data_IF_494691434603
#
_entry.id   IF_494691434603
#
_cell.length_a   1.000
_cell.length_b   1.000
_cell.length_c   1.000
_cell.angle_alpha   90.00
_cell.angle_beta   90.00
_cell.angle_gamma   90.00
#
_symmetry.space_group_name_H-M   'P 1'
#
loop_
_entity.id
_entity.type
_entity.pdbx_description
1 polymer ?
#
# COMPACT_ATOMS: atom_id res chain seq x y z
N UNK A 1 19.53 10.01 1.51
CA UNK A 1 20.53 10.52 0.22
C UNK A 1 21.87 10.12 -0.04
N UNK A 2 22.21 9.51 -0.58
CA UNK A 2 23.54 8.89 -0.87
C UNK A 2 24.26 7.33 -0.85
N UNK A 3 23.02 6.42 -1.33
CA UNK A 3 23.34 5.14 -1.94
C UNK A 3 23.19 5.35 -3.01
N UNK A 4 24.09 4.98 -4.04
CA UNK A 4 23.61 4.86 -5.24
C UNK A 4 22.97 4.10 -6.27
N UNK A 5 22.63 4.45 -7.14
CA UNK A 5 21.21 3.91 -7.89
C UNK A 5 20.99 2.23 -7.72
N UNK A 6 21.97 1.82 -7.94
CA UNK A 6 22.13 -0.02 -7.76
C UNK A 6 22.26 -0.34 -6.34
N UNK A 7 22.42 0.39 -5.70
CA UNK A 7 22.68 0.20 -3.62
C UNK A 7 20.64 0.11 -3.31
N UNK A 8 20.10 1.42 -4.03
CA UNK A 8 19.15 1.33 -4.05
C UNK A 8 18.22 0.76 -4.38
N UNK A 9 18.00 -0.03 -5.32
CA UNK A 9 17.36 -1.03 -6.23
C UNK A 9 17.42 -2.15 -4.97
N UNK A 10 18.75 -2.37 -4.57
CA UNK A 10 19.28 -4.03 -4.25
C UNK A 10 18.65 -3.81 -2.75
N UNK A 11 18.54 -2.55 -1.85
CA UNK A 11 17.85 -2.43 -0.53
C UNK A 11 16.83 -2.65 -0.42
N UNK A 12 15.66 -1.90 -2.11
CA UNK A 12 13.94 -2.22 -2.14
C UNK A 12 13.82 -3.39 -2.38
N UNK A 13 14.53 -4.15 -3.32
CA UNK A 13 14.42 -5.57 -3.96
C UNK A 13 14.18 -6.70 -2.67
N UNK A 14 15.37 -6.50 -2.24
CA UNK A 14 15.23 -7.19 -0.18
C UNK A 14 14.09 -6.90 0.36
N UNK A 15 14.27 -5.77 0.16
CA UNK A 15 12.76 -5.36 1.51
C UNK A 15 11.38 -5.10 0.88
N UNK A 16 11.12 -5.81 -0.59
CA UNK A 16 9.85 -6.14 -0.83
C UNK A 16 9.68 -7.67 -1.39
N UNK A 17 10.33 -8.16 -2.33
CA UNK A 17 10.54 -9.31 -2.87
C UNK A 17 10.60 -10.77 -2.09
N UNK A 18 11.35 -10.51 -0.88
CA UNK A 18 11.71 -11.39 0.25
C UNK A 18 10.19 -11.38 1.03
N UNK A 19 9.82 -10.58 1.37
CA UNK A 19 8.13 -10.60 2.08
C UNK A 19 7.09 -10.89 1.03
N UNK A 20 7.25 -10.83 -0.53
CA UNK A 20 5.99 -11.09 -1.18
C UNK A 20 6.34 -12.73 -1.26
N UNK A 21 7.00 -13.22 -1.41
CA UNK A 21 7.84 -14.41 -1.63
C UNK A 21 7.31 -15.49 -0.53
N UNK A 22 7.77 -14.87 0.53
CA UNK A 22 7.30 -15.36 2.20
C UNK A 22 5.89 -15.12 2.07
N UNK A 23 5.41 -14.01 2.17
CA UNK A 23 3.43 -13.82 2.11
C UNK A 23 2.77 -15.15 1.05
N UNK A 24 3.68 -15.02 -0.02
CA UNK A 24 2.75 -15.68 -0.69
C UNK A 24 2.82 -16.89 -0.45
N UNK A 25 3.64 -17.75 0.35
CA UNK A 25 4.19 -19.14 0.09
C UNK A 25 3.55 -19.54 1.91
N UNK A 26 3.29 -18.83 2.88
CA UNK A 26 3.13 -18.68 4.47
C UNK A 26 1.58 -18.05 4.80
N UNK A 27 1.50 -16.57 4.24
CA UNK A 27 0.69 -16.13 4.90
C UNK A 27 -0.71 -15.83 4.32
N UNK A 28 -0.69 -15.39 2.47
CA UNK A 28 -1.30 -15.68 1.94
C UNK A 28 -1.97 -16.98 1.60
N UNK A 29 -1.91 -18.31 1.76
CA UNK A 29 -2.67 -19.62 0.84
C UNK A 29 -3.60 -19.46 1.87
N UNK A 30 -3.83 -19.31 3.01
CA UNK A 30 -5.50 -19.62 3.14
C UNK A 30 -6.19 -18.64 2.35
N UNK A 31 -5.99 -17.65 2.28
CA UNK A 31 -7.20 -16.68 1.56
C UNK A 31 -7.67 -17.20 0.24
N UNK A 32 -6.84 -17.86 -0.65
CA UNK A 32 -7.37 -18.24 -1.98
C UNK A 32 -7.92 -19.63 -1.66
N UNK A 33 -7.37 -20.33 -0.23
CA UNK A 33 -7.88 -21.65 0.16
C UNK A 33 -9.56 -21.33 0.32
N UNK A 34 -9.64 -20.08 1.37
CA UNK A 34 -11.05 -19.76 2.02
C UNK A 34 -12.33 -19.25 1.11
N UNK A 35 -11.45 -18.71 -0.30
CA UNK A 35 -11.90 -18.48 -1.65
C UNK A 35 -12.65 -19.46 -1.89
N UNK A 36 -11.78 -20.43 -2.85
CA UNK A 36 -12.42 -21.30 -3.53
C UNK A 36 -13.34 -22.69 -2.49
N UNK A 37 -13.31 -23.01 -1.29
CA UNK A 37 -14.23 -23.48 -0.37
C UNK A 37 -15.34 -23.15 -0.46
N UNK A 38 -15.27 -21.24 -0.39
CA UNK A 38 -16.44 -20.47 -0.67
C UNK A 38 -17.26 -21.04 -1.61
N UNK A 39 -16.47 -20.58 -2.71
CA UNK A 39 -16.93 -20.74 -3.87
C UNK A 39 -17.70 -21.92 -4.54
N UNK A 40 -16.98 -22.77 -3.69
CA UNK A 40 -17.55 -24.52 -4.45
C UNK A 40 -16.91 -25.25 -5.42
N UNK A 41 -15.93 -24.63 -5.29
CA UNK A 41 -14.37 -25.28 -6.42
C UNK A 41 -13.52 -26.16 -5.88
N UNK A 42 -13.18 -26.10 -4.33
CA UNK A 42 -11.98 -26.48 -3.76
C UNK A 42 -12.62 -27.22 -1.91
N UNK A 43 -12.36 -28.21 -2.43
CA UNK A 43 -12.91 -29.76 -1.09
C UNK A 43 -12.28 -28.83 0.02
N UNK A 44 -13.36 -28.93 1.19
CA UNK A 44 -12.42 -28.39 2.36
C UNK A 44 -11.39 -29.20 2.68
N UNK A 45 -10.03 -28.84 3.39
CA UNK A 45 -9.11 -30.03 3.62
C UNK A 45 -7.72 -28.64 3.29
N UNK A 46 -7.51 -27.88 4.03
CA UNK A 46 -6.00 -27.39 3.94
C UNK A 46 -4.80 -27.82 3.74
N UNK A 47 -4.65 -28.66 4.58
CA UNK A 47 -3.84 -29.51 4.53
C UNK A 47 -3.18 -30.17 2.91
N UNK A 48 -4.01 -30.65 2.32
CA UNK A 48 -4.41 -31.21 0.89
C UNK A 48 -4.00 -29.98 -0.10
N UNK A 49 -5.05 -28.77 0.10
CA UNK A 49 -5.01 -27.33 -0.38
C UNK A 49 -3.54 -27.15 -0.62
N UNK A 50 -2.81 -27.10 0.62
CA UNK A 50 -1.59 -26.99 0.98
C UNK A 50 -0.46 -27.27 -0.37
N UNK A 51 -0.34 -28.54 -0.09
CA UNK A 51 -0.05 -29.92 -1.20
C UNK A 51 0.17 -29.44 -2.51
N UNK A 52 -0.89 -29.50 -3.20
CA UNK A 52 -1.55 -28.47 -4.39
C UNK A 52 -1.61 -27.04 -4.76
N UNK A 53 -1.19 -26.44 -3.84
CA UNK A 53 -0.57 -24.85 -4.01
C UNK A 53 1.01 -25.12 -4.24
N UNK A 54 1.47 -25.68 -3.38
CA UNK A 54 2.96 -25.85 -3.29
C UNK A 54 3.44 -26.47 -4.64
N UNK A 55 2.45 -27.59 -4.93
CA UNK A 55 2.63 -27.72 -6.60
C UNK A 55 2.07 -27.30 -7.94
N UNK A 56 1.80 -26.31 -7.82
CA UNK A 56 1.59 -25.08 -8.76
C UNK A 56 0.27 -25.51 -9.24
N UNK A 57 -0.59 -26.36 -8.92
CA UNK A 57 -2.20 -26.79 -9.28
C UNK A 57 -1.62 -27.86 -10.05
N UNK A 58 -2.96 -28.31 -11.38
CA UNK A 58 -3.61 -27.48 -11.76
C UNK A 58 -4.90 -27.10 -10.53
N UNK A 59 -5.23 -26.05 -10.83
CA UNK A 59 -6.83 -25.43 -10.29
C UNK A 59 -7.83 -25.86 -11.26
N UNK A 60 -8.98 -26.03 -10.64
CA UNK A 60 -10.23 -25.25 -11.30
C UNK A 60 -10.33 -23.98 -11.77
N UNK A 61 -10.66 -23.89 -13.06
CA UNK A 61 -10.98 -22.27 -13.23
C UNK A 61 -12.03 -21.37 -12.54
N UNK A 62 -11.48 -20.40 -12.04
CA UNK A 62 -12.26 -19.23 -11.37
C UNK A 62 -12.52 -19.78 -10.02
N UNK A 63 -11.82 -20.99 -9.18
CA UNK A 63 -11.09 -21.54 -8.19
C UNK A 63 -10.93 -20.49 -7.22
N UNK A 64 -9.88 -18.97 -7.29
CA UNK A 64 -9.20 -18.26 -6.92
C UNK A 64 -9.01 -17.52 -7.69
N UNK A 65 -8.46 -16.04 -7.45
CA UNK A 65 -7.89 -14.93 -8.21
C UNK A 65 -6.40 -15.58 -7.96
N UNK A 66 -5.66 -15.93 -9.28
CA UNK A 66 -4.38 -16.47 -9.91
C UNK A 66 -4.01 -18.13 -9.48
N UNK A 67 -5.57 -18.66 -9.78
CA UNK A 67 -5.70 -19.99 -9.95
C UNK A 67 -5.24 -20.75 -11.55
N UNK A 68 -5.16 -19.62 -12.54
CA UNK A 68 -4.75 -19.74 -13.44
C UNK A 68 -3.17 -20.16 -13.93
N UNK A 69 -2.57 -19.40 -12.70
CA UNK A 69 -1.07 -19.35 -12.29
C UNK A 69 -0.84 -20.28 -11.72
N UNK A 70 -1.35 -20.59 -10.81
CA UNK A 70 -0.97 -21.54 -9.93
C UNK A 70 -0.96 -21.64 -8.02
N UNK A 71 -0.12 -20.50 -8.00
CA UNK A 71 -0.15 -19.46 -6.78
C UNK A 71 -0.56 -18.17 -6.84
N UNK A 72 -0.96 -17.25 -5.71
CA UNK A 72 -1.72 -15.99 -5.74
C UNK A 72 -0.60 -15.05 -4.75
N UNK A 73 -0.65 -13.73 -5.02
CA UNK A 73 -0.33 -12.86 -3.86
C UNK A 73 -1.33 -12.26 -3.43
N UNK A 74 -2.59 -12.22 -3.94
CA UNK A 74 -4.15 -11.84 -3.25
C UNK A 74 -2.93 -10.05 -3.16
N UNK A 75 -3.84 -9.93 -1.73
CA UNK A 75 -3.50 -8.24 -1.53
C UNK A 75 -1.70 -7.95 -1.32
N UNK A 76 -0.77 -9.07 -1.38
CA UNK A 76 0.21 -8.04 -1.45
C UNK A 76 0.12 -7.82 -2.94
N UNK A 77 -0.37 -7.40 -3.96
CA UNK A 77 0.06 -7.26 -5.19
C UNK A 77 0.83 -6.19 -5.11
N UNK A 78 0.37 -5.21 -4.03
CA UNK A 78 0.94 -3.56 -3.86
C UNK A 78 2.50 -4.17 -3.88
N UNK A 79 3.34 -4.70 -3.12
CA UNK A 79 4.46 -5.03 -3.00
C UNK A 79 5.35 -5.01 -4.04
N UNK A 80 4.79 -5.92 -5.28
CA UNK A 80 5.87 -5.84 -6.74
C UNK A 80 5.64 -4.72 -7.76
N UNK A 81 4.57 -4.45 -7.37
CA UNK A 81 4.24 -2.73 -8.24
C UNK A 81 5.03 -1.53 -7.37
N UNK A 82 4.97 -1.35 -6.57
CA UNK A 82 6.02 -0.65 -5.34
C UNK A 82 7.77 -0.84 -6.30
N UNK A 83 7.68 -2.28 -6.46
CA UNK A 83 9.26 -2.61 -6.61
C UNK A 83 9.43 -2.04 -7.99
N UNK A 84 8.35 -2.17 -8.88
CA UNK A 84 8.23 -1.89 -9.97
C UNK A 84 8.59 -0.23 -10.62
N UNK A 85 7.83 0.20 -9.69
CA UNK A 85 7.87 1.58 -9.90
C UNK A 85 8.98 2.25 -8.99
N UNK A 86 9.63 2.04 -8.16
CA UNK A 86 10.71 2.24 -7.57
C UNK A 86 12.30 2.01 -8.95
N UNK A 87 12.47 0.44 -9.59
CA UNK A 87 12.65 0.48 -10.94
C UNK A 87 12.70 1.56 -11.47
N UNK A 88 11.55 1.80 -11.97
CA UNK A 88 11.46 2.71 -13.68
C UNK A 88 11.32 3.79 -12.91
N UNK A 89 11.59 4.58 -11.28
CA UNK A 89 11.94 6.02 -10.87
C UNK A 89 13.39 6.43 -10.74
N UNK A 90 14.13 4.62 -10.12
CA UNK A 90 15.34 4.95 -10.78
C UNK A 90 16.23 5.28 -11.98
N UNK A 91 16.08 4.43 -13.06
CA UNK A 91 16.10 4.31 -14.27
C UNK A 91 15.86 5.75 -14.84
N UNK A 92 15.03 6.47 -14.41
CA UNK A 92 14.77 7.81 -15.18
C UNK A 92 15.10 8.88 -14.58
N UNK A 93 15.67 8.76 -13.13
CA UNK A 93 16.66 9.81 -12.18
C UNK A 93 17.09 10.82 -13.02
N UNK A 94 17.97 10.25 -14.28
CA UNK A 94 18.59 11.30 -14.74
C UNK A 94 17.82 12.19 -16.15
N UNK A 95 16.65 11.43 -16.43
CA UNK A 95 15.57 12.91 -16.98
C UNK A 95 14.81 13.16 -16.33
N UNK A 96 14.66 13.21 -14.62
CA UNK A 96 14.06 13.61 -13.86
C UNK A 96 14.50 14.98 -13.35
N UNK A 97 16.17 14.22 -13.15
CA UNK A 97 17.51 15.79 -12.53
C UNK A 97 17.53 16.35 -13.62
N UNK A 98 17.31 15.90 -15.11
CA UNK A 98 17.29 17.47 -16.15
C UNK A 98 16.94 18.38 -15.86
N UNK A 99 16.95 20.03 -15.90
CA UNK A 99 16.65 20.90 -15.99
C UNK A 99 15.24 20.86 -17.03
N UNK A 100 14.48 20.46 -17.55
CA UNK A 100 13.26 20.04 -17.73
C UNK A 100 12.48 19.27 -16.50
N UNK A 101 13.02 18.41 -16.12
CA UNK A 101 12.77 17.41 -15.39
C UNK A 101 12.16 18.34 -13.64
N UNK A 102 13.52 19.26 -13.48
CA UNK A 102 13.23 20.02 -12.07
C UNK A 102 12.05 21.15 -12.40
N UNK A 103 12.33 21.83 -13.91
CA UNK A 103 11.38 22.75 -14.05
C UNK A 103 9.69 21.83 -14.01
N UNK A 104 9.28 20.72 -14.75
CA UNK A 104 8.00 20.13 -13.84
C UNK A 104 7.96 19.90 -12.67
N UNK A 105 9.05 19.27 -12.19
CA UNK A 105 8.70 19.29 -10.61
C UNK A 105 8.32 20.14 -9.86
N UNK A 106 9.10 21.61 -10.41
CA UNK A 106 8.91 22.92 -9.70
C UNK A 106 7.66 23.43 -9.71
N UNK A 107 6.99 23.67 -11.13
CA UNK A 107 5.42 23.55 -11.34
C UNK A 107 4.44 22.99 -10.75
N UNK A 108 4.58 21.78 -10.38
CA UNK A 108 4.10 21.10 -9.54
C UNK A 108 3.83 21.06 -8.08
N UNK A 109 5.10 21.67 -7.56
CA UNK A 109 5.42 22.05 -6.26
C UNK A 109 5.18 23.58 -6.05
N UNK A 110 4.75 24.25 -6.98
CA UNK A 110 4.33 25.53 -6.66
C UNK A 110 3.03 25.47 -6.70
N UNK A 111 1.95 24.65 -6.97
CA UNK A 111 0.30 23.80 -7.12
C UNK A 111 0.10 25.12 -5.77
N UNK A 112 -1.16 26.10 -6.19
CA UNK A 112 -1.48 26.62 -4.92
C UNK A 112 -3.37 26.74 -5.21
N UNK A 113 -4.19 26.64 -4.13
CA UNK A 113 -5.65 26.87 -4.03
C UNK A 113 -6.11 25.59 -5.51
N UNK A 114 -6.88 26.32 -5.89
CA UNK A 114 -8.02 25.81 -7.37
C UNK A 114 -6.98 24.69 -8.10
N UNK A 115 -5.76 25.48 -8.84
CA UNK A 115 -4.85 24.43 -9.20
C UNK A 115 -4.30 23.38 -8.66
N UNK A 116 -4.07 23.69 -7.44
CA UNK A 116 -3.45 22.00 -6.51
C UNK A 116 -4.71 21.23 -6.60
N UNK A 117 -5.90 21.36 -6.45
CA UNK A 117 -7.20 20.23 -6.33
C UNK A 117 -7.64 20.28 -7.78
N UNK A 118 -7.67 20.60 -9.03
CA UNK A 118 -7.72 20.20 -10.47
C UNK A 118 -6.46 19.56 -11.01
N UNK A 119 -5.34 20.50 -11.58
CA UNK A 119 -4.28 20.23 -12.23
C UNK A 119 -3.71 18.72 -12.09
N UNK A 120 -3.42 18.23 -11.01
CA UNK A 120 -3.03 16.86 -10.26
C UNK A 120 -3.94 15.59 -10.69
N UNK A 121 -5.66 15.68 -10.54
CA UNK A 121 -6.45 15.37 -11.31
C UNK A 121 -6.39 15.06 -13.09
N UNK A 122 -5.77 15.95 -13.50
CA UNK A 122 -6.33 15.93 -15.14
C UNK A 122 -5.67 14.80 -15.92
N UNK A 123 -4.32 14.41 -15.49
CA UNK A 123 -3.62 12.88 -15.90
C UNK A 123 -4.39 11.74 -15.76
N UNK A 124 -5.15 11.68 -14.35
CA UNK A 124 -5.93 10.58 -13.43
C UNK A 124 -7.19 10.40 -14.96
N UNK A 125 -7.84 11.46 -14.88
CA UNK A 125 -9.38 11.78 -15.23
C UNK A 125 -8.71 11.01 -16.53
N UNK A 126 -7.84 11.74 -17.47
CA UNK A 126 -7.29 11.08 -18.70
C UNK A 126 -7.30 10.00 -18.92
N UNK A 127 -6.45 8.97 -17.87
CA UNK A 127 -6.52 7.53 -17.82
C UNK A 127 -7.52 6.79 -17.39
N UNK A 128 -8.43 7.19 -16.74
CA UNK A 128 -9.70 7.13 -16.75
C UNK A 128 -10.34 7.29 -17.94
N UNK A 129 -10.38 8.87 -18.94
CA UNK A 129 -10.90 7.84 -20.00
C UNK A 129 -10.44 7.53 -20.90
N UNK A 130 -9.46 7.08 -21.37
CA UNK A 130 -8.82 6.31 -22.24
C UNK A 130 -8.62 4.92 -22.20
N UNK A 131 -7.96 4.74 -20.64
CA UNK A 131 -7.69 3.48 -20.87
C UNK A 131 -8.08 2.54 -19.46
N UNK A 132 -9.40 2.97 -18.77
CA UNK A 132 -10.14 2.41 -18.01
C UNK A 132 -11.03 1.39 -18.26
N UNK A 133 -11.48 1.75 -19.66
CA UNK A 133 -12.66 0.95 -20.27
C UNK A 133 -11.88 -0.38 -21.31
N UNK A 134 -10.81 -0.26 -21.31
CA UNK A 134 -9.56 -1.17 -22.03
C UNK A 134 -9.04 -2.16 -21.17
N UNK A 135 -8.94 -1.66 -19.78
CA UNK A 135 -7.71 -2.33 -19.33
C UNK A 135 -8.87 -2.22 -17.37
N UNK A 136 -9.39 -3.24 -17.50
CA UNK A 136 -9.80 -3.79 -16.30
C UNK A 136 -9.39 -4.03 -15.00
N UNK A 137 -9.24 -3.66 -13.95
CA UNK A 137 -8.09 -3.42 -12.80
C UNK A 137 -8.23 -5.44 -12.39
N UNK A 138 -7.08 -5.86 -12.59
CA UNK A 138 -6.67 -6.94 -11.84
C UNK A 138 -6.32 -7.20 -11.06
N UNK A 139 -5.09 -6.54 -10.65
CA UNK A 139 -3.78 -6.37 -9.70
C UNK A 139 -3.04 -7.95 -9.99
N UNK A 140 -2.73 -8.06 -11.38
CA UNK A 140 -1.74 -9.17 -11.63
C UNK A 140 -0.29 -8.84 -12.23
N UNK A 141 0.05 -7.70 -12.34
CA UNK A 141 1.32 -6.18 -12.57
C UNK A 141 1.62 -6.28 -13.98
N UNK A 142 0.98 -7.21 -14.82
CA UNK A 142 0.92 -7.39 -16.38
C UNK A 142 -0.01 -6.77 -17.19
N UNK A 143 -1.18 -7.28 -16.92
CA UNK A 143 -2.33 -6.21 -18.06
C UNK A 143 -3.11 -5.33 -17.46
N UNK A 144 -2.51 -4.13 -16.32
CA UNK A 144 -2.95 -3.63 -15.57
C UNK A 144 -2.51 -1.97 -16.09
N UNK A 145 -3.15 -1.77 -17.33
CA UNK A 145 -2.18 -0.99 -18.16
C UNK A 145 -2.95 0.53 -17.54
N UNK A 146 -3.97 0.50 -17.29
CA UNK A 146 -5.14 2.32 -16.62
C UNK A 146 -4.49 2.28 -14.89
N UNK A 147 -4.11 0.81 -13.89
CA UNK A 147 -3.76 0.89 -12.70
C UNK A 147 -2.32 1.47 -12.74
N UNK A 148 -1.77 0.95 -13.99
CA UNK A 148 0.11 1.13 -13.77
C UNK A 148 -0.23 2.97 -13.80
N UNK A 149 -0.94 3.48 -14.89
CA UNK A 149 -0.66 5.08 -15.56
C UNK A 149 -1.22 5.77 -14.48
N UNK A 150 -2.35 5.35 -13.19
CA UNK A 150 -2.84 6.00 -12.03
C UNK A 150 -1.63 5.53 -11.22
N UNK A 151 -1.30 4.81 -10.63
CA UNK A 151 -0.57 4.16 -9.71
C UNK A 151 0.81 4.92 -10.00
N UNK A 152 1.53 4.80 -10.90
CA UNK A 152 2.97 5.47 -10.84
C UNK A 152 2.57 6.79 -10.99
N UNK A 153 1.63 7.40 -11.64
CA UNK A 153 1.81 8.86 -11.49
C UNK A 153 1.49 9.63 -10.00
N UNK A 154 0.66 9.08 -9.00
CA UNK A 154 0.81 9.29 -7.76
C UNK A 154 1.83 8.98 -6.65
N UNK A 155 2.64 7.49 -7.03
CA UNK A 155 4.00 7.62 -6.48
C UNK A 155 5.12 8.73 -7.34
N UNK A 156 4.98 8.82 -8.32
CA UNK A 156 5.55 10.27 -8.47
C UNK A 156 5.69 11.33 -7.76
N UNK A 157 4.13 11.51 -7.39
CA UNK A 157 3.70 12.99 -6.88
C UNK A 157 4.06 13.15 -5.48
N UNK A 158 4.08 11.68 -5.09
CA UNK A 158 4.91 11.52 -3.50
C UNK A 158 6.05 11.77 -3.57
N UNK A 159 6.90 10.90 -4.53
CA UNK A 159 8.12 11.57 -4.53
C UNK A 159 8.64 12.85 -4.64
N UNK A 160 7.73 13.86 -5.52
CA UNK A 160 7.92 14.79 -5.49
C UNK A 160 7.68 15.61 -4.40
N UNK A 161 6.70 15.53 -3.71
CA UNK A 161 5.98 16.49 -2.56
C UNK A 161 6.85 15.90 -1.25
N UNK A 162 7.54 14.96 -1.48
CA UNK A 162 9.12 14.50 -0.19
C UNK A 162 8.65 15.61 1.33
N UNK A 163 9.42 16.32 1.30
CA UNK A 163 10.08 17.49 2.12
C UNK A 163 9.30 18.92 2.11
N UNK A 164 8.91 18.63 0.80
CA UNK A 164 8.45 20.31 0.70
C UNK A 164 7.52 20.74 1.29
N UNK A 165 8.44 22.14 2.23
CA UNK A 165 7.43 22.16 2.90
C UNK A 165 6.19 23.68 2.60
N UNK A 166 6.41 24.00 1.32
CA UNK A 166 5.83 25.11 0.89
C UNK A 166 4.67 23.80 0.65
N UNK A 167 4.25 23.18 -0.42
CA UNK A 167 3.54 21.90 -1.02
C UNK A 167 2.49 21.35 0.35
N UNK A 168 3.65 21.33 1.44
CA UNK A 168 2.44 20.63 2.85
C UNK A 168 1.90 21.76 3.77
N UNK A 169 2.28 23.11 3.77
CA UNK A 169 1.93 23.96 4.28
C UNK A 169 0.37 24.21 3.13
N UNK A 170 0.29 24.64 2.15
CA UNK A 170 -0.69 24.95 1.39
C UNK A 170 -1.84 23.54 1.57
N UNK A 171 -1.16 22.17 1.30
CA UNK A 171 -1.86 21.24 1.54
C UNK A 171 -2.59 21.18 3.40
N UNK A 172 -2.30 21.91 4.18
CA UNK A 172 -2.90 21.85 5.36
C UNK A 172 -3.74 23.22 5.63
N UNK A 173 -3.01 24.14 4.61
CA UNK A 173 -4.76 25.13 4.35
C UNK A 173 -5.79 24.94 4.09
N UNK A 174 -5.67 23.62 2.89
CA UNK A 174 -6.74 23.37 2.00
C UNK A 174 -7.38 22.49 3.10
N UNK A 175 -7.05 21.56 3.95
CA UNK A 175 -7.71 20.92 4.97
C UNK A 175 -8.83 20.52 4.30
N UNK A 176 -9.33 21.67 5.27
CA UNK A 176 -11.38 21.17 5.24
C UNK A 176 -11.89 21.73 3.94
N UNK A 177 -11.51 22.31 2.87
CA UNK A 177 -12.40 22.63 2.05
C UNK A 177 -11.72 20.89 0.81
N UNK A 178 -10.92 20.32 1.49
CA UNK A 178 -10.38 19.05 0.71
C UNK A 178 -11.11 17.82 1.25
N UNK A 179 -11.37 17.69 2.52
CA UNK A 179 -12.25 17.56 3.20
C UNK A 179 -13.93 17.46 3.27
N UNK A 180 -14.37 18.67 2.41
CA UNK A 180 -15.59 18.95 2.31
C UNK A 180 -15.33 18.47 1.29
N UNK A 181 -14.59 18.61 -0.06
CA UNK A 181 -14.93 17.99 -1.56
C UNK A 181 -14.92 16.59 -1.43
N UNK A 182 -13.68 16.01 -0.47
CA UNK A 182 -13.67 14.65 -0.93
C UNK A 182 -15.43 13.92 -0.32
N UNK A 183 -15.88 14.19 0.69
CA UNK A 183 -17.11 13.90 1.76
C UNK A 183 -18.43 14.15 0.09
N UNK A 184 -18.01 15.40 -0.71
CA UNK A 184 -19.29 15.71 -1.43
C UNK A 184 -19.00 14.66 -3.04
N UNK A 185 -17.68 14.39 -3.38
CA UNK A 185 -17.45 13.86 -4.53
C UNK A 185 -17.58 12.54 -3.93
N UNK A 186 -17.65 11.95 -3.15
CA UNK A 186 -17.83 10.34 -2.57
C UNK A 186 -19.36 10.74 -2.62
N UNK A 187 -19.93 11.41 -1.55
CA UNK A 187 -21.56 11.35 -2.09
C UNK A 187 -22.27 10.87 -3.41
N UNK A 188 -21.61 11.71 -4.51
CA UNK A 188 -21.51 11.99 -5.80
C UNK A 188 -21.03 10.70 -6.50
N UNK A 189 -19.95 9.90 -6.49
CA UNK A 189 -19.87 8.96 -7.08
C UNK A 189 -20.74 7.41 -6.94
N UNK A 190 -20.87 7.86 -5.42
CA UNK A 190 -21.75 6.54 -4.88
C UNK A 190 -23.41 6.57 -5.73
N UNK A 191 -24.05 7.62 -5.77
CA UNK A 191 -25.15 8.83 -5.95
C UNK A 191 -24.94 8.13 -7.50
N UNK A 192 -24.19 8.46 -8.56
CA UNK A 192 -24.51 8.05 -10.01
C UNK A 192 -23.66 6.84 -10.52
N UNK A 193 -22.91 6.08 -9.31
CA UNK A 193 -23.33 4.28 -9.28
C UNK A 193 -24.34 3.73 -9.15
N UNK A 194 -25.05 4.04 -8.19
CA UNK A 194 -26.38 3.83 -7.47
C UNK A 194 -27.14 4.56 -8.76
N UNK A 195 -27.03 5.31 -9.37
CA UNK A 195 -28.13 5.26 -10.65
C UNK A 195 -27.92 4.92 -12.12
N UNK A 196 -26.83 4.71 -11.82
CA UNK A 196 -26.48 3.63 -13.36
C UNK A 196 -26.47 2.47 -13.44
N UNK A 197 -26.47 1.48 -11.90
CA UNK A 197 -27.44 0.16 -11.98
C UNK A 197 -28.96 0.38 -11.73
N UNK A 198 -29.28 1.31 -10.71
CA UNK A 198 -30.73 1.01 -9.92
C UNK A 198 -31.51 1.70 -11.26
N UNK A 199 -30.72 2.55 -11.98
CA UNK A 199 -32.26 3.29 -12.93
C UNK A 199 -31.89 3.18 -14.39
N UNK A 200 -30.86 2.12 -14.59
CA UNK A 200 -30.33 1.40 -15.84
C UNK A 200 -29.94 2.74 -16.64
N UNK A 201 -29.45 3.60 -15.89
CA UNK A 201 -28.57 5.24 -16.78
C UNK A 201 -27.12 4.62 -16.89
N UNK A 202 -26.43 3.81 -18.09
CA UNK A 202 -25.14 3.25 -18.13
C UNK A 202 -24.25 4.74 -18.49
N UNK A 203 -24.91 5.05 -18.98
CA UNK A 203 -24.24 7.09 -19.32
C UNK A 203 -23.51 7.54 -18.09
N UNK A 204 -24.15 7.17 -16.54
CA UNK A 204 -23.44 7.80 -15.56
C UNK A 204 -22.46 7.17 -14.86
N UNK A 205 -21.91 5.71 -15.78
CA UNK A 205 -20.74 4.84 -15.28
C UNK A 205 -19.23 5.91 -15.49
N UNK A 206 -19.65 6.65 -16.57
CA UNK A 206 -17.95 7.03 -16.52
C UNK A 206 -18.10 8.71 -16.11
N UNK A 207 -18.73 9.43 -15.76
CA UNK A 207 -19.10 10.40 -14.75
C UNK A 207 -18.84 10.22 -13.45
N UNK A 208 -19.05 8.61 -12.95
CA UNK A 208 -19.06 8.30 -11.43
C UNK A 208 -17.39 8.22 -11.66
N UNK A 209 -16.53 7.29 -12.37
CA UNK A 209 -15.27 7.24 -12.46
C UNK A 209 -14.45 8.38 -12.04
N UNK A 210 -14.85 9.51 -12.98
CA UNK A 210 -14.23 10.74 -13.04
C UNK A 210 -14.94 11.54 -11.68
N UNK A 211 -15.82 10.73 -10.86
CA UNK A 211 -15.61 11.73 -9.62
C UNK A 211 -15.40 10.91 -8.74
N UNK A 212 -15.12 9.33 -8.98
CA UNK A 212 -14.05 8.64 -8.33
C UNK A 212 -12.22 9.24 -8.56
N UNK A 213 -11.97 9.73 -9.53
CA UNK A 213 -10.71 10.54 -9.61
C UNK A 213 -10.16 11.78 -8.74
N UNK A 214 -11.18 12.73 -8.61
CA UNK A 214 -11.85 13.65 -8.20
C UNK A 214 -11.50 13.41 -6.50
N UNK A 215 -12.29 12.52 -6.54
CA UNK A 215 -12.51 12.08 -4.80
C UNK A 215 -11.02 11.68 -4.16
N UNK A 216 -10.72 10.86 -4.94
CA UNK A 216 -9.05 10.41 -4.50
C UNK A 216 -8.29 11.31 -4.73
N UNK A 217 -7.92 12.11 -5.07
CA UNK A 217 -7.42 13.24 -4.80
C UNK A 217 -7.53 14.37 -4.01
N UNK A 218 -8.81 14.99 -3.81
CA UNK A 218 -9.43 15.47 -2.50
C UNK A 218 -9.45 14.65 -1.29
N UNK A 219 -9.26 13.46 -1.40
CA UNK A 219 -9.09 13.00 0.13
C UNK A 219 -8.16 12.68 0.39
N UNK A 220 -6.49 13.06 -0.71
CA UNK A 220 -5.44 12.70 -0.47
C UNK A 220 -4.97 13.95 0.17
N UNK A 221 -5.44 14.86 -0.58
CA UNK A 221 -5.33 16.12 0.53
C UNK A 221 -5.45 16.20 1.51
N UNK A 222 -6.79 16.34 1.64
CA UNK A 222 -6.96 16.35 2.92
C UNK A 222 -6.63 15.23 4.13
N UNK A 223 -6.22 13.93 3.80
CA UNK A 223 -5.61 13.12 4.61
C UNK A 223 -4.16 13.52 5.06
N UNK A 224 -3.54 14.31 3.68
CA UNK A 224 -2.28 14.63 4.09
C UNK A 224 -2.34 16.21 4.78
N UNK A 225 -3.20 17.02 4.45
CA UNK A 225 -3.23 18.22 5.32
C UNK A 225 -3.34 18.02 6.85
N UNK A 226 -4.23 16.67 7.04
CA UNK A 226 -4.68 16.55 8.43
C UNK A 226 -3.28 16.18 9.01
N UNK A 227 -3.11 14.92 8.55
CA UNK A 227 -2.23 14.47 9.25
C UNK A 227 -0.79 15.58 9.60
N UNK A 228 -0.21 16.21 8.55
CA UNK A 228 0.53 17.28 8.74
C UNK A 228 0.51 17.99 10.09
N UNK A 229 -0.76 18.51 10.05
CA UNK A 229 -1.43 19.65 11.22
C UNK A 229 -1.19 18.71 12.59
N UNK A 230 -1.65 17.70 12.62
CA UNK A 230 -2.10 16.39 13.68
C UNK A 230 -1.17 15.40 14.26
N UNK A 231 0.04 14.80 13.30
CA UNK A 231 0.49 13.58 13.05
C UNK A 231 2.00 14.17 13.21
N UNK A 232 2.71 15.27 12.63
CA UNK A 232 3.79 15.37 12.21
C UNK A 232 4.43 15.85 12.92
N UNK A 233 4.25 15.23 14.77
CA UNK A 233 5.26 15.18 15.22
C UNK A 233 5.77 13.86 16.23
N UNK A 234 6.91 14.44 17.04
CA UNK A 234 7.51 13.17 17.54
C UNK A 234 6.61 12.82 18.51
N UNK A 235 6.18 10.89 18.35
CA UNK A 235 5.45 10.29 19.49
C UNK A 235 6.51 9.11 19.96
N UNK A 236 6.48 8.93 21.54
CA UNK A 236 7.11 7.97 22.02
C UNK A 236 7.17 6.32 21.87
N UNK A 237 5.54 6.66 21.17
CA UNK A 237 5.09 5.22 20.23
C UNK A 237 5.59 5.02 18.69
N UNK A 238 6.14 5.88 17.92
CA UNK A 238 6.24 6.17 16.89
C UNK A 238 7.40 5.36 16.07
N UNK A 239 8.40 4.69 16.89
CA UNK A 239 9.20 3.47 16.36
C UNK A 239 8.59 2.46 16.35
N UNK A 240 7.64 2.48 17.32
CA UNK A 240 6.91 0.95 16.77
C UNK A 240 5.78 0.74 16.05
N UNK A 241 5.12 1.88 16.06
CA UNK A 241 4.54 1.89 14.58
C UNK A 241 4.98 2.17 13.37
N UNK A 242 6.58 2.58 12.92
CA UNK A 242 6.93 2.21 11.86
C UNK A 242 7.39 1.09 12.19
N UNK A 243 7.72 0.31 12.64
CA UNK A 243 7.75 -1.25 12.57
C UNK A 243 7.02 -2.11 12.86
N UNK A 244 5.35 -1.28 12.61
CA UNK A 244 4.48 -2.40 12.99
C UNK A 244 3.96 -2.23 11.23
N UNK A 245 3.65 -1.25 10.78
CA UNK A 245 2.93 -0.94 9.70
C UNK A 245 3.27 -2.07 8.55
N UNK A 246 4.35 -2.10 8.45
CA UNK A 246 4.41 -3.08 6.97
C UNK A 246 4.13 -4.38 7.33
N UNK A 247 4.67 -4.91 8.76
CA UNK A 247 3.94 -6.44 9.37
C UNK A 247 2.90 -6.17 9.27
N UNK A 248 1.80 -5.11 9.74
CA UNK A 248 0.21 -5.56 9.69
C UNK A 248 -0.28 -5.23 8.47
N UNK A 249 0.52 -5.26 7.61
CA UNK A 249 0.18 -4.93 6.09
C UNK A 249 0.40 -6.26 5.27
N UNK A 250 1.09 -7.12 5.69
CA UNK A 250 1.05 -8.52 5.54
C UNK A 250 0.30 -9.52 5.96
N UNK A 251 -0.28 -8.97 7.10
CA UNK A 251 -1.29 -10.24 7.91
C UNK A 251 -2.39 -10.09 8.00
N UNK A 252 -2.49 -8.28 7.97
CA UNK A 252 -4.22 -8.26 8.56
C UNK A 252 -5.43 -9.01 7.45
N UNK A 253 -5.16 -8.71 6.11
CA UNK A 253 -6.14 -9.65 5.15
C UNK A 253 -6.08 -10.84 5.36
N UNK A 254 -5.61 -11.85 5.51
CA UNK A 254 -5.33 -13.09 6.10
C UNK A 254 -6.30 -13.15 7.05
N UNK A 255 -6.04 -12.62 8.20
CA UNK A 255 -6.82 -12.55 9.96
C UNK A 255 -7.91 -11.90 9.81
N UNK A 256 -8.13 -10.73 8.46
CA UNK A 256 -9.59 -10.24 7.95
C UNK A 256 -10.68 -11.48 7.64
N UNK A 257 -9.74 -12.65 6.45
CA UNK A 257 -10.44 -13.86 6.04
C UNK A 257 -10.91 -14.69 6.99
N UNK A 258 -9.73 -14.88 7.93
CA UNK A 258 -10.03 -15.80 8.95
C UNK A 258 -10.98 -15.64 9.99
N UNK A 259 -11.02 -14.03 10.19
CA UNK A 259 -12.47 -13.53 11.30
C UNK A 259 -13.59 -13.93 10.43
N UNK A 260 -13.33 -13.63 9.17
CA UNK A 260 -14.83 -13.54 8.48
C UNK A 260 -15.41 -14.97 8.54
N UNK A 261 -14.38 -16.31 7.71
CA UNK A 261 -15.09 -17.42 7.81
C UNK A 261 -15.84 -18.23 9.25
N UNK A 262 -14.62 -17.49 10.18
CA UNK A 262 -15.25 -18.32 11.31
C UNK A 262 -16.97 -17.04 12.08
N UNK A 263 -16.85 -16.00 12.06
CA UNK A 263 -18.12 -14.79 12.20
C UNK A 263 -18.78 -15.14 11.34
N UNK A 264 -18.85 -15.42 10.01
CA UNK A 264 -20.39 -15.35 9.10
C UNK A 264 -21.12 -16.24 9.35
N UNK A 265 -20.93 -17.84 9.88
CA UNK A 265 -21.96 -18.08 10.44
C UNK A 265 -22.82 -17.93 11.37
N UNK A 266 -22.05 -16.91 12.21
CA UNK A 266 -22.98 -16.60 13.63
C UNK A 266 -23.86 -15.58 12.87
N UNK A 267 -23.86 -14.58 11.88
CA UNK A 267 -25.10 -13.34 11.44
C UNK A 267 -25.04 -12.66 12.81
N UNK A 268 -24.08 -12.38 12.94
CA UNK A 268 -24.21 -11.33 14.08
C UNK A 268 -24.54 -9.70 13.88
N UNK A 269 -25.24 -9.44 12.59
CA UNK A 269 -25.87 -8.17 12.25
C UNK A 269 -24.73 -7.14 11.56
N UNK A 270 -25.03 -6.12 11.34
CA UNK A 270 -23.96 -5.11 11.04
C UNK A 270 -23.36 -4.44 11.90
N UNK A 271 -23.58 -4.42 13.00
CA UNK A 271 -22.53 -3.86 13.80
C UNK A 271 -21.77 -4.72 14.25
N UNK A 272 -22.40 -6.39 15.39
CA UNK A 272 -21.18 -6.98 16.36
C UNK A 272 -20.33 -7.33 15.37
N UNK A 273 -20.72 -8.02 13.74
CA UNK A 273 -19.74 -8.81 13.34
C UNK A 273 -18.73 -8.11 12.60
N UNK A 274 -18.60 -6.50 12.03
CA UNK A 274 -17.80 -5.76 11.72
C UNK A 274 -16.96 -5.52 12.84
N UNK A 275 -17.17 -4.94 14.25
CA UNK A 275 -16.19 -4.40 14.81
C UNK A 275 -15.54 -5.70 15.61
N UNK A 276 -16.19 -7.48 15.89
CA UNK A 276 -15.67 -8.30 16.00
C UNK A 276 -14.23 -8.49 15.26
N UNK A 277 -14.95 -8.62 13.62
CA UNK A 277 -13.59 -8.63 12.41
C UNK A 277 -12.91 -7.77 12.94
N UNK A 278 -12.96 -6.19 12.83
CA UNK A 278 -11.96 -4.82 13.04
C UNK A 278 -11.07 -5.60 14.33
N UNK A 279 -11.72 -6.21 15.60
CA UNK A 279 -11.33 -6.00 16.97
C UNK A 279 -10.33 -6.84 16.96
N UNK A 280 -10.55 -8.15 16.24
CA UNK A 280 -9.48 -9.40 16.30
C UNK A 280 -9.09 -9.20 15.49
N UNK A 281 -8.86 -8.73 14.17
CA UNK A 281 -8.09 -8.37 13.18
C UNK A 281 -7.08 -7.34 14.04
N UNK A 282 -7.34 -6.55 14.43
CA UNK A 282 -6.27 -5.28 15.23
C UNK A 282 -5.69 -6.05 16.50
N UNK A 283 -5.93 -6.64 17.25
CA UNK A 283 -5.55 -7.80 17.99
C UNK A 283 -4.42 -8.60 17.87
N UNK A 284 -4.92 -9.53 16.34
CA UNK A 284 -4.11 -10.43 15.82
C UNK A 284 -2.87 -9.93 15.47
N UNK A 285 -2.62 -8.82 14.81
CA UNK A 285 -1.60 -7.77 13.71
C UNK A 285 -0.83 -7.63 15.09
N UNK A 286 -1.12 -7.24 16.23
CA UNK A 286 -0.75 -6.62 17.18
C UNK A 286 0.45 -7.52 18.29
N UNK A 287 -0.77 -9.06 18.24
CA UNK A 287 -0.23 -10.13 18.93
C UNK A 287 1.17 -10.44 18.39
N UNK A 288 0.72 -10.82 17.06
CA UNK A 288 2.18 -11.73 15.84
C UNK A 288 2.88 -9.94 15.63
N UNK A 289 2.72 -9.62 15.28
CA UNK A 289 3.90 -8.03 15.18
C UNK A 289 5.09 -8.57 16.35
N UNK A 290 4.55 -8.54 17.99
CA UNK A 290 5.34 -8.62 19.07
C UNK A 290 6.77 -9.73 19.06
N UNK A 291 6.23 -11.44 17.98
CA UNK A 291 7.64 -12.20 18.43
C UNK A 291 7.88 -11.82 16.49
N UNK A 292 7.42 -11.63 15.50
CA UNK A 292 7.97 -11.25 14.66
C UNK A 292 8.95 -10.21 14.62
N UNK A 293 9.23 -8.87 15.37
CA UNK A 293 9.66 -7.86 15.78
C UNK A 293 10.92 -8.27 17.01
N UNK A 294 10.70 -9.24 17.91
CA UNK A 294 11.45 -10.02 18.48
C UNK A 294 12.67 -10.95 17.98
N UNK A 295 12.19 -11.75 17.12
CA UNK A 295 12.67 -13.07 16.52
C UNK A 295 13.71 -12.41 15.24
N UNK A 296 14.84 -12.59 14.81
CA UNK A 296 16.07 -11.98 14.60
C UNK A 296 15.65 -12.07 13.06
N UNK A 297 15.69 -13.75 12.71
CA UNK A 297 15.24 -13.92 11.31
C UNK A 297 14.03 -13.90 10.75
N UNK A 298 12.98 -13.74 11.41
CA UNK A 298 11.41 -13.53 11.06
C UNK A 298 11.03 -11.50 10.36
N UNK A 299 12.32 -10.89 11.25
CA UNK A 299 12.21 -9.34 10.62
C UNK A 299 12.43 -9.03 9.23
N UNK A 300 13.03 -9.86 8.47
CA UNK A 300 13.76 -9.44 6.85
C UNK A 300 12.17 -9.85 6.31
N UNK A 301 11.83 -11.33 6.28
CA UNK A 301 10.51 -11.81 6.02
C UNK A 301 9.18 -11.13 6.25
N UNK A 302 9.31 -9.46 7.28
CA UNK A 302 8.02 -8.66 7.25
C UNK A 302 8.86 -7.62 7.15
N UNK A 303 9.73 -7.32 6.32
CA UNK A 303 10.61 -6.65 5.79
C UNK A 303 10.76 -5.14 6.53
N UNK A 304 11.09 -5.73 8.07
CA UNK A 304 11.93 -4.93 8.77
C UNK A 304 13.91 -5.12 8.87
N UNK A 305 14.40 -4.55 9.07
CA UNK A 305 15.64 -4.28 9.10
C UNK A 305 16.06 -5.19 10.23
N UNK A 306 17.55 -6.12 9.62
CA UNK A 306 18.02 -7.01 10.53
C UNK A 306 18.12 -6.14 12.12
N UNK A 307 18.20 -6.79 12.85
CA UNK A 307 18.81 -6.02 14.29
C UNK A 307 20.54 -5.67 13.94
N UNK A 308 20.69 -4.74 14.36
CA UNK A 308 22.73 -4.66 14.48
C UNK A 308 23.15 -6.02 15.28
N UNK A 309 24.27 -6.34 15.33
CA UNK A 309 24.70 -6.88 16.08
C UNK A 309 24.99 -6.39 17.17
N UNK A 310 24.93 -6.59 18.05
CA UNK A 310 25.42 -6.45 19.48
C UNK A 310 26.60 -5.33 19.56
N UNK A 311 26.85 -4.57 19.48
CA UNK A 311 28.46 -3.37 19.49
C UNK A 311 28.64 -4.43 20.97
N UNK A 312 29.82 -5.12 20.84
CA UNK A 312 30.64 -5.51 21.99
C UNK A 312 31.30 -3.95 22.67
N UNK A 313 30.85 -3.82 24.10
CA UNK A 313 31.67 -2.64 23.99
C UNK A 313 33.17 -3.28 23.59
N UNK A 314 34.17 -1.71 22.72
CA UNK A 314 35.44 -2.50 22.77
C UNK A 314 36.29 -2.52 23.88
N UNK A 315 37.07 -3.55 24.34
CA UNK A 315 37.82 -3.15 25.66
C UNK A 315 38.61 -1.66 25.40
N UNK A 316 38.66 -0.93 26.67
CA UNK A 316 38.77 0.74 26.80
C UNK A 316 40.02 0.26 26.82
N UNK A 317 40.55 1.01 25.75
CA UNK A 317 41.90 1.52 25.54
C UNK A 317 42.07 2.07 27.13
N UNK A 318 43.47 1.72 27.98
CA UNK A 318 43.52 2.34 29.00
C UNK A 318 44.34 3.60 28.81
N UNK A 319 43.76 4.35 29.73
CA UNK A 319 43.94 5.90 29.50
C UNK A 319 45.72 6.19 29.80
N UNK A 320 46.18 6.33 28.72
CA UNK A 320 48.12 6.70 29.25
C UNK A 320 47.74 8.19 30.15
N UNK A 321 48.37 7.76 31.16
CA UNK A 321 48.95 9.00 32.02
C UNK A 321 49.48 10.12 31.90
N UNK A 322 48.88 11.43 32.52
CA UNK A 322 48.72 12.53 31.94
C UNK A 322 50.47 12.69 32.91
N UNK A 323 51.54 13.11 31.53
CA UNK A 323 52.59 13.76 32.20
C UNK A 323 52.58 15.21 33.14
N UNK A 324 52.63 15.07 33.61
CA UNK A 324 53.40 15.95 35.07
C UNK A 324 54.51 17.02 34.67
N UNK A 325 54.22 18.61 33.78
CA UNK A 325 55.01 19.32 33.67
C UNK A 325 55.83 19.88 34.92
N UNK A 326 56.75 19.85 35.10
CA UNK A 326 57.27 20.72 35.98
C UNK A 326 57.86 22.41 35.30
#
# INVERSE_FOLDING_TARGET
>A
RGQGAGALLRSRSWRLLLPLAFGMAVVVPYQPYAQGVANGHIAPGFGAFLLRYFSGGPWPAAAFDGADVGMTWNHLWYLPYLWLYTAVLVVSMPLLGSGQGQRVRQAFLNLRGARLFVLPVLPLALYSLLLWPHFPPSHDLIHDGWLHAVYLTLFLYGWWIGTDAGWWAEATRLRWAALGAAAGLLALHFGMRAAAQGLEMPGLRMPARLAADLYLWAALLAILGWAHLKLNRPWRWLPWAHESVYPWYVLHQTLIIAGAVWLAPLALGPVVEPVLLAGSTVLGCWLLTAPIRRIGWLRPLFGLKPKAPRQCPSPGRPALPAGRSA
#
